data_IF_033139675123
#
_entry.id   IF_033139675123
#
_cell.length_a   1.000
_cell.length_b   1.000
_cell.length_c   1.000
_cell.angle_alpha   90.00
_cell.angle_beta   90.00
_cell.angle_gamma   90.00
#
_symmetry.space_group_name_H-M   'P 1'
#
loop_
_entity.id
_entity.type
_entity.pdbx_description
1 polymer ?
#
# COMPACT_ATOMS: atom_id res chain seq x y z
N UNK A 1 17.05 13.70 5.23
CA UNK A 1 16.44 12.83 6.27
C UNK A 1 17.32 11.44 5.67
N UNK A 2 17.48 10.76 4.97
CA UNK A 2 18.46 9.27 4.70
C UNK A 2 19.65 9.55 4.49
N UNK A 3 20.05 10.49 3.99
CA UNK A 3 21.65 10.73 3.98
C UNK A 3 22.19 11.55 5.29
N UNK A 4 21.66 12.07 6.12
CA UNK A 4 22.15 12.59 7.76
C UNK A 4 22.83 11.50 8.36
N UNK A 5 24.50 11.46 8.80
CA UNK A 5 24.79 10.70 9.38
C UNK A 5 24.14 10.36 10.86
N UNK A 6 23.94 11.62 11.32
CA UNK A 6 23.28 11.71 12.83
C UNK A 6 22.03 10.45 13.31
N UNK A 7 21.04 10.48 12.02
CA UNK A 7 19.95 9.41 11.83
C UNK A 7 20.64 7.76 12.03
N UNK A 8 21.65 7.46 11.71
CA UNK A 8 21.98 6.07 11.55
C UNK A 8 23.28 5.40 12.07
N UNK A 9 24.30 6.24 12.49
CA UNK A 9 25.15 6.19 13.75
C UNK A 9 25.24 6.93 15.28
N UNK A 10 24.61 7.62 15.83
CA UNK A 10 24.07 8.02 16.78
C UNK A 10 23.65 6.73 17.51
N UNK A 11 23.94 6.16 18.83
CA UNK A 11 23.09 5.84 19.93
C UNK A 11 22.10 6.46 20.38
N UNK A 12 20.83 5.98 19.35
CA UNK A 12 19.89 6.76 19.06
C UNK A 12 18.86 7.37 17.66
N UNK A 13 19.68 6.96 16.53
CA UNK A 13 19.59 6.88 15.64
C UNK A 13 18.19 6.17 15.11
N UNK A 14 17.36 6.98 14.24
CA UNK A 14 16.40 6.09 13.65
C UNK A 14 16.14 4.97 12.66
N UNK A 15 17.12 5.53 11.96
CA UNK A 15 17.35 3.92 10.57
C UNK A 15 18.67 3.36 10.68
N UNK A 16 18.18 2.03 10.91
CA UNK A 16 19.39 0.91 11.37
C UNK A 16 20.69 1.03 9.74
N UNK A 17 20.00 1.71 8.61
CA UNK A 17 21.00 1.28 7.70
C UNK A 17 20.94 2.55 6.85
N UNK A 18 22.12 2.76 6.16
CA UNK A 18 22.74 3.66 5.11
C UNK A 18 21.87 3.77 4.13
N UNK A 19 21.75 4.83 3.47
CA UNK A 19 21.47 4.99 1.89
C UNK A 19 20.15 4.38 1.45
N UNK A 20 19.77 3.24 0.13
CA UNK A 20 18.70 3.01 -0.16
C UNK A 20 18.19 2.07 0.73
N UNK A 21 18.80 1.11 1.64
CA UNK A 21 18.60 0.50 2.55
C UNK A 21 17.68 1.10 3.68
N UNK A 22 18.12 2.58 4.14
CA UNK A 22 17.19 3.34 5.07
C UNK A 22 16.19 3.40 4.10
N UNK A 23 15.90 4.54 2.92
CA UNK A 23 15.20 4.71 2.19
C UNK A 23 13.76 3.15 2.50
N UNK A 24 14.35 2.17 2.29
CA UNK A 24 13.19 1.14 2.36
C UNK A 24 12.98 0.87 3.75
N UNK A 25 13.67 1.48 4.76
CA UNK A 25 13.06 1.21 5.73
C UNK A 25 11.90 1.85 6.42
N UNK A 26 11.94 3.90 5.86
CA UNK A 26 11.30 4.40 6.43
C UNK A 26 9.84 4.09 5.25
N UNK A 27 10.09 3.42 3.62
CA UNK A 27 9.07 3.25 2.98
C UNK A 27 8.59 1.98 3.76
N UNK A 28 8.68 1.34 4.05
CA UNK A 28 7.89 0.29 4.75
C UNK A 28 7.01 0.75 5.94
N UNK A 29 7.36 1.33 6.55
CA UNK A 29 7.40 1.78 7.84
C UNK A 29 5.48 2.59 7.07
N UNK A 30 6.13 3.57 6.24
CA UNK A 30 4.96 4.08 5.82
C UNK A 30 3.78 3.53 5.25
N UNK A 31 4.40 1.97 4.43
CA UNK A 31 3.31 1.47 3.94
C UNK A 31 2.78 0.88 5.04
N UNK A 32 3.18 0.22 5.61
CA UNK A 32 2.48 -0.56 6.93
C UNK A 32 1.47 0.66 7.46
N UNK A 33 1.43 1.63 7.90
CA UNK A 33 0.83 2.44 8.66
C UNK A 33 -0.13 2.60 7.42
N UNK A 34 0.01 2.93 6.40
CA UNK A 34 -0.87 3.02 5.32
C UNK A 34 -1.62 1.88 4.83
N UNK A 35 -1.39 0.71 5.05
CA UNK A 35 -1.99 -0.36 5.00
C UNK A 35 -2.46 -0.89 6.44
N UNK A 36 -2.51 -0.21 7.10
CA UNK A 36 -2.97 -0.29 8.85
C UNK A 36 -2.57 -1.52 9.48
N UNK A 37 -1.64 -2.36 8.91
CA UNK A 37 -0.71 -3.39 9.66
C UNK A 37 0.08 -3.22 10.91
N UNK A 38 0.50 -2.21 11.52
CA UNK A 38 1.17 -1.90 12.39
C UNK A 38 2.54 -3.08 12.54
N UNK A 39 3.17 -3.04 11.23
CA UNK A 39 4.29 -3.51 11.30
C UNK A 39 5.48 -2.69 10.68
N UNK A 40 6.72 -2.89 11.57
CA UNK A 40 8.20 -2.16 11.13
C UNK A 40 8.95 -2.64 10.48
N UNK A 41 10.37 -2.14 10.59
CA UNK A 41 11.56 -3.34 10.86
C UNK A 41 11.58 -2.69 12.30
N UNK A 42 12.40 -4.32 12.85
CA UNK A 42 13.16 -4.51 13.70
C UNK A 42 14.42 -3.48 14.07
N UNK A 43 14.40 -2.44 15.13
CA UNK A 43 15.22 -1.67 15.39
C UNK A 43 15.05 -0.26 14.52
N UNK A 44 14.15 0.08 13.87
CA UNK A 44 13.95 1.31 13.77
C UNK A 44 13.24 2.61 14.95
N UNK A 45 14.37 3.33 14.89
CA UNK A 45 13.22 4.04 15.92
C UNK A 45 12.63 5.38 15.90
N UNK A 46 11.19 4.34 15.76
CA UNK A 46 10.16 4.75 15.65
C UNK A 46 9.32 5.33 16.37
N UNK A 47 9.49 5.48 17.81
CA UNK A 47 8.92 5.97 19.24
C UNK A 47 9.75 7.43 19.07
N UNK A 48 9.69 8.63 18.05
CA UNK A 48 9.50 9.96 18.17
C UNK A 48 8.37 10.45 17.59
N UNK A 49 8.84 11.81 17.88
CA UNK A 49 7.15 12.75 17.58
C UNK A 49 7.01 12.96 16.08
N UNK A 50 8.20 12.82 15.58
CA UNK A 50 8.24 12.43 13.73
C UNK A 50 7.54 11.68 13.20
N UNK A 51 7.86 10.41 13.73
CA UNK A 51 7.12 9.27 13.28
C UNK A 51 5.42 8.99 13.76
N UNK A 52 5.63 9.67 14.92
CA UNK A 52 4.09 9.40 15.67
C UNK A 52 3.53 10.02 14.89
N UNK A 53 3.67 11.22 14.38
CA UNK A 53 2.34 12.42 14.01
C UNK A 53 2.15 12.19 12.68
N UNK A 54 3.25 11.59 11.59
CA UNK A 54 3.25 11.26 10.48
C UNK A 54 2.82 10.17 9.91
N UNK A 55 2.80 9.60 10.65
CA UNK A 55 2.15 7.86 10.83
C UNK A 55 0.99 7.62 10.94
N UNK A 56 1.06 8.47 11.96
CA UNK A 56 -0.74 8.64 12.64
C UNK A 56 -1.57 9.34 11.68
N UNK A 57 -1.15 10.50 10.84
CA UNK A 57 -1.57 11.30 9.90
C UNK A 57 -1.90 10.55 8.50
N UNK A 58 -0.70 9.37 8.19
CA UNK A 58 -1.11 8.19 7.02
C UNK A 58 -2.09 7.31 7.56
N UNK A 59 -1.87 7.11 8.46
CA UNK A 59 -2.91 5.68 8.85
C UNK A 59 -4.36 6.47 8.86
N UNK A 60 -4.65 7.48 9.56
CA UNK A 60 -5.77 8.51 8.78
C UNK A 60 -6.16 8.54 8.11
N UNK A 61 -5.87 9.20 6.81
CA UNK A 61 -5.89 9.05 5.44
C UNK A 61 -6.42 8.54 4.95
N UNK A 62 -5.35 7.13 4.70
CA UNK A 62 -5.42 5.60 4.38
C UNK A 62 -6.51 5.08 4.90
N UNK A 63 -6.75 5.12 5.92
CA UNK A 63 -7.99 4.59 6.18
C UNK A 63 -9.68 4.87 5.73
N UNK A 64 -9.54 6.38 6.24
CA UNK A 64 -10.76 7.45 5.69
C UNK A 64 -11.39 7.67 4.55
N UNK A 65 -10.01 7.70 3.58
CA UNK A 65 -10.06 8.42 2.82
C UNK A 65 -11.25 7.11 1.47
N UNK A 66 -10.51 6.21 1.56
CA UNK A 66 -10.98 4.92 0.34
C UNK A 66 -12.49 4.52 1.15
N UNK A 67 -13.28 4.28 2.70
CA UNK A 67 -14.14 4.29 2.82
C UNK A 67 -15.16 5.56 2.44
N UNK A 68 -14.94 6.81 2.98
CA UNK A 68 -15.73 7.68 2.02
C UNK A 68 -15.53 7.88 0.76
N UNK A 69 -14.64 7.35 -0.27
CA UNK A 69 -14.91 6.93 -1.26
C UNK A 69 -15.99 5.96 -1.86
N UNK A 70 -15.57 4.99 -1.50
CA UNK A 70 -16.85 3.73 -1.30
C UNK A 70 -17.75 4.20 -1.54
N UNK A 71 -18.36 4.76 -0.38
CA UNK A 71 -19.43 5.16 0.24
C UNK A 71 -19.94 6.09 -0.94
N UNK A 72 -19.55 7.05 -0.95
CA UNK A 72 -19.54 8.55 -2.25
C UNK A 72 -20.23 8.07 -3.23
N UNK A 73 -19.07 6.47 -3.96
CA UNK A 73 -19.59 5.92 -5.15
C UNK A 73 -20.99 5.44 -5.03
N UNK A 74 -21.00 4.49 -3.90
CA UNK A 74 -22.02 3.97 -3.64
C UNK A 74 -23.46 4.82 -3.94
N UNK A 75 -23.61 5.76 -2.97
CA UNK A 75 -24.89 7.05 -3.08
C UNK A 75 -24.95 7.72 -4.10
N UNK A 76 -23.71 7.60 -5.15
CA UNK A 76 -23.83 8.02 -6.92
C UNK A 76 -24.73 7.09 -7.31
N UNK A 77 -24.33 5.97 -7.41
CA UNK A 77 -24.90 5.38 -8.16
C UNK A 77 -26.24 4.45 -7.46
N UNK A 78 -26.82 4.63 -6.40
CA UNK A 78 -27.83 4.67 -5.41
C UNK A 78 -29.21 5.57 -6.47
N UNK A 79 -28.02 6.88 -6.50
CA UNK A 79 -29.76 7.99 -7.62
C UNK A 79 -29.54 7.53 -9.17
N UNK A 80 -28.71 6.58 -9.81
CA UNK A 80 -28.86 6.62 -10.80
C UNK A 80 -29.81 5.49 -11.30
N UNK A 81 -30.96 6.06 -12.84
CA UNK A 81 -31.91 5.19 -12.94
C UNK A 81 -32.00 3.81 -12.88
N UNK A 82 -32.84 3.03 -12.92
CA UNK A 82 -32.92 1.57 -13.64
C UNK A 82 -32.77 1.50 -15.26
N UNK A 83 -31.89 0.56 -15.57
CA UNK A 83 -31.80 0.93 -16.80
C UNK A 83 -32.20 -0.57 -17.35
N UNK A 84 -33.14 -0.97 -18.07
CA UNK A 84 -33.12 -2.79 -18.48
C UNK A 84 -32.42 -3.22 -19.44
N UNK A 85 -32.23 -4.49 -19.13
CA UNK A 85 -31.31 -5.14 -19.58
C UNK A 85 -31.16 -5.09 -21.20
N UNK A 86 -29.97 -5.25 -21.70
CA UNK A 86 -29.85 -5.19 -23.29
C UNK A 86 -28.69 -5.94 -23.71
N UNK A 87 -28.83 -6.44 -24.52
CA UNK A 87 -28.17 -7.33 -25.53
C UNK A 87 -26.65 -7.34 -25.25
N UNK A 88 -26.40 -6.15 -25.02
CA UNK A 88 -24.98 -5.87 -24.57
C UNK A 88 -24.58 -5.79 -23.01
N UNK A 89 -25.64 -6.04 -22.46
CA UNK A 89 -25.72 -5.90 -20.88
C UNK A 89 -24.81 -7.10 -20.14
N UNK A 90 -23.52 -7.18 -19.36
CA UNK A 90 -22.94 -8.21 -19.50
C UNK A 90 -23.38 -8.78 -17.76
N UNK A 91 -24.09 -10.04 -17.78
CA UNK A 91 -24.63 -10.71 -17.05
C UNK A 91 -23.58 -11.36 -15.70
N UNK A 92 -24.37 -11.09 -14.52
CA UNK A 92 -23.31 -10.88 -13.59
C UNK A 92 -22.90 -12.75 -12.67
N UNK A 93 -23.90 -13.59 -13.44
CA UNK A 93 -24.56 -14.99 -13.04
C UNK A 93 -23.56 -15.95 -13.78
N UNK A 94 -23.13 -15.35 -14.87
CA UNK A 94 -22.78 -15.94 -16.13
C UNK A 94 -21.01 -16.28 -15.67
N UNK A 95 -20.45 -17.95 -16.52
CA UNK A 95 -19.00 -18.40 -15.83
C UNK A 95 -18.38 -16.89 -16.91
N UNK A 96 -18.16 -16.65 -17.81
CA UNK A 96 -17.58 -15.54 -17.72
C UNK A 96 -17.33 -14.31 -17.26
N UNK A 97 -18.21 -13.72 -16.65
CA UNK A 97 -18.03 -12.82 -15.18
C UNK A 97 -17.56 -13.06 -14.16
N UNK A 98 -17.12 -14.40 -14.15
CA UNK A 98 -17.02 -15.50 -13.14
C UNK A 98 -15.11 -15.40 -12.78
N UNK A 99 -14.70 -15.59 -14.33
CA UNK A 99 -13.63 -15.82 -14.74
C UNK A 99 -12.81 -14.63 -14.84
N UNK A 100 -13.15 -13.49 -15.50
CA UNK A 100 -13.08 -11.95 -15.43
C UNK A 100 -12.94 -11.61 -14.26
N UNK A 101 -13.77 -11.57 -13.39
CA UNK A 101 -13.48 -11.10 -12.16
C UNK A 101 -12.14 -12.13 -11.66
N UNK A 102 -12.31 -13.08 -11.51
CA UNK A 102 -10.93 -13.83 -10.93
C UNK A 102 -9.59 -12.88 -11.51
N UNK A 103 -9.88 -13.21 -13.05
CA UNK A 103 -8.24 -12.26 -13.38
C UNK A 103 -8.15 -11.20 -13.12
N UNK A 104 -9.15 -10.32 -12.86
CA UNK A 104 -8.68 -8.91 -12.26
C UNK A 104 -8.16 -8.96 -10.89
N UNK A 105 -8.84 -9.97 -10.06
CA UNK A 105 -8.00 -10.21 -8.72
C UNK A 105 -7.04 -10.54 -9.15
N UNK A 106 -6.74 -11.61 -9.90
CA UNK A 106 -5.46 -12.16 -9.64
C UNK A 106 -3.71 -11.20 -10.24
N UNK A 107 -4.43 -10.00 -11.45
CA UNK A 107 -3.83 -9.05 -12.09
C UNK A 107 -3.36 -8.24 -10.96
N UNK A 108 -4.20 -7.47 -9.84
CA UNK A 108 -3.99 -6.62 -9.19
C UNK A 108 -3.28 -7.48 -8.39
N UNK A 109 -3.83 -8.54 -7.68
CA UNK A 109 -3.00 -9.01 -6.67
C UNK A 109 -1.07 -9.12 -7.32
N UNK A 110 -0.85 -9.55 -8.42
CA UNK A 110 0.37 -9.62 -9.06
C UNK A 110 1.07 -8.26 -9.36
N UNK A 111 0.06 -7.35 -9.20
CA UNK A 111 0.70 -5.76 -9.80
C UNK A 111 1.23 -5.37 -8.48
N UNK A 112 0.91 -5.76 -7.48
CA UNK A 112 0.77 -5.36 -5.82
C UNK A 112 2.04 -5.64 -5.35
N UNK A 113 2.33 -7.40 -5.38
CA UNK A 113 3.08 -7.60 -4.56
C UNK A 113 4.68 -8.28 -5.24
N UNK A 114 4.15 -7.80 -6.96
CA UNK A 114 5.62 -8.24 -8.02
C UNK A 114 6.63 -7.11 -8.09
N UNK A 115 6.39 -5.41 -8.18
CA UNK A 115 7.10 -5.04 -8.57
C UNK A 115 8.45 -4.34 -7.63
N UNK A 116 7.57 -4.27 -6.06
CA UNK A 116 8.30 -3.99 -5.33
C UNK A 116 9.90 -5.08 -4.24
N UNK A 117 8.96 -6.09 -4.20
CA UNK A 117 9.26 -7.15 -3.49
C UNK A 117 10.30 -8.21 -4.27
N UNK A 118 9.55 -8.40 -5.02
CA UNK A 118 10.53 -9.47 -6.45
C UNK A 118 11.60 -9.23 -6.81
N UNK A 119 11.30 -7.83 -7.31
CA UNK A 119 12.72 -7.51 -8.54
C UNK A 119 13.86 -6.70 -7.40
N UNK A 120 13.37 -6.20 -5.82
CA UNK A 120 14.62 -5.87 -5.41
C UNK A 120 15.51 -6.90 -5.21
N UNK A 121 15.16 -8.21 -4.44
CA UNK A 121 15.92 -8.97 -4.49
C UNK A 121 16.18 -9.76 -5.13
N UNK A 122 15.56 -10.25 -6.47
CA UNK A 122 16.17 -10.40 -7.41
C UNK A 122 17.61 -9.54 -7.57
N UNK A 123 17.20 -8.25 -7.99
CA UNK A 123 18.24 -7.75 -8.86
C UNK A 123 19.53 -7.30 -7.42
N UNK A 124 19.27 -7.61 -6.20
CA UNK A 124 20.65 -7.84 -5.24
C UNK A 124 21.03 -9.01 -5.30
N UNK A 125 20.17 -10.45 -5.55
CA UNK A 125 21.12 -11.44 -5.59
C UNK A 125 22.00 -11.64 -6.75
N UNK A 126 21.88 -11.25 -8.01
CA UNK A 126 22.06 -10.64 -9.41
C UNK A 126 23.31 -9.75 -9.32
N UNK A 127 23.72 -8.71 -8.04
CA UNK A 127 24.61 -8.15 -8.18
C UNK A 127 25.70 -8.40 -6.88
N UNK A 128 25.15 -9.48 -6.06
CA UNK A 128 26.46 -10.21 -5.34
C UNK A 128 27.42 -10.76 -6.53
#
# INVERSE_FOLDING_TARGET
>A
YVYHPDFVESEGGWLNNLGFHGLSEQLYEYTSCAANNGSGFEGLGDNTYFWNYTCGIVLILSRFIPIVGQVAIAGLLAQKKFIPESAGTLKTDTLTFGVMTFVVIFIIAALSFFPVHALSTIAEHLSL
#
